data_IF_867512487815
#
_entry.id   IF_867512487815
#
_cell.length_a   1.000
_cell.length_b   1.000
_cell.length_c   1.000
_cell.angle_alpha   90.00
_cell.angle_beta   90.00
_cell.angle_gamma   90.00
#
_symmetry.space_group_name_H-M   'P 1'
#
loop_
_entity.id
_entity.type
_entity.pdbx_description
1 polymer ?
#
# COMPACT_ATOMS: atom_id res chain seq x y z
N UNK A 1 -18.93 0.72 -0.21
CA UNK A 1 -18.12 -0.34 0.14
C UNK A 1 -17.91 -1.29 0.92
N UNK A 2 -18.22 -2.69 -0.27
CA UNK A 2 -18.01 -3.77 1.04
C UNK A 2 -17.03 -3.75 2.14
N UNK A 3 -16.41 -3.35 1.89
CA UNK A 3 -15.20 -3.12 2.83
C UNK A 3 -14.63 -1.72 2.68
N UNK A 4 -15.00 -0.93 3.86
CA UNK A 4 -14.45 0.83 3.82
C UNK A 4 -13.07 0.36 4.38
N UNK A 5 -12.02 1.55 3.80
CA UNK A 5 -10.92 1.33 3.70
C UNK A 5 -10.34 3.00 4.91
N UNK A 6 -10.62 2.62 6.37
CA UNK A 6 -10.33 3.66 7.25
C UNK A 6 -8.95 3.78 7.75
N UNK A 7 -8.03 4.96 7.52
CA UNK A 7 -6.53 4.80 8.05
C UNK A 7 -6.46 5.57 9.16
N UNK A 8 -5.65 5.66 9.70
CA UNK A 8 -5.14 6.00 11.16
C UNK A 8 -4.64 7.36 10.61
N UNK A 9 -4.83 8.24 11.43
CA UNK A 9 -3.45 9.61 11.05
C UNK A 9 -1.93 9.08 10.78
N UNK A 10 -1.57 8.62 11.91
CA UNK A 10 -0.31 7.87 11.15
C UNK A 10 0.03 6.78 10.39
N UNK A 11 -0.77 6.50 9.81
CA UNK A 11 -0.56 5.14 8.52
C UNK A 11 -0.92 6.14 7.62
N UNK A 12 -1.75 7.18 7.17
CA UNK A 12 -2.35 8.55 6.31
C UNK A 12 -0.77 8.79 5.77
N UNK A 13 -0.59 9.16 6.77
CA UNK A 13 0.89 10.00 6.70
C UNK A 13 2.29 9.31 6.24
N UNK A 14 1.94 8.03 7.02
CA UNK A 14 3.46 6.91 6.40
C UNK A 14 3.34 6.58 4.34
N UNK A 15 2.09 6.50 4.28
CA UNK A 15 1.52 6.19 3.03
C UNK A 15 1.77 7.42 2.07
N UNK A 16 1.77 8.54 2.63
CA UNK A 16 1.95 9.77 2.05
C UNK A 16 3.59 9.81 1.76
N UNK A 17 3.92 9.73 2.70
CA UNK A 17 5.93 9.79 2.78
C UNK A 17 5.90 8.52 1.45
N UNK A 18 5.79 7.21 1.65
CA UNK A 18 5.92 6.41 1.23
C UNK A 18 5.81 6.73 -0.93
N UNK A 19 4.71 7.34 -1.10
CA UNK A 19 3.88 8.01 -2.32
C UNK A 19 5.72 8.88 -3.12
N UNK A 20 6.17 9.93 -2.14
CA UNK A 20 6.76 10.94 -2.72
C UNK A 20 8.39 10.39 -2.51
N UNK A 21 8.90 9.28 -1.29
CA UNK A 21 9.93 9.08 -1.18
C UNK A 21 10.68 7.81 -2.13
N UNK A 22 10.79 8.24 -3.56
CA UNK A 22 11.03 7.53 -4.64
C UNK A 22 12.11 6.02 -4.52
N UNK A 23 11.95 5.91 -3.18
CA UNK A 23 12.79 4.10 -2.78
C UNK A 23 12.16 2.88 -2.84
N UNK A 24 11.17 3.01 -3.12
CA UNK A 24 9.99 1.80 -2.54
C UNK A 24 9.88 1.43 -4.63
N UNK A 25 9.17 0.04 -4.22
CA UNK A 25 9.04 -0.99 -5.67
C UNK A 25 7.47 -0.06 -6.32
N UNK A 26 7.51 0.07 -7.51
CA UNK A 26 6.17 0.71 -8.11
C UNK A 26 4.47 0.18 -7.66
N UNK A 27 4.78 -1.35 -7.09
CA UNK A 27 3.47 -1.56 -7.11
C UNK A 27 3.82 -1.36 -5.53
N UNK A 28 3.85 -0.87 -4.57
CA UNK A 28 4.26 -0.60 -3.58
C UNK A 28 3.34 1.00 -3.37
N UNK A 29 3.89 1.68 -3.97
CA UNK A 29 3.49 2.93 -4.43
C UNK A 29 1.88 2.78 -4.72
N UNK A 30 1.59 2.53 -5.85
CA UNK A 30 0.47 2.34 -6.14
C UNK A 30 -0.28 1.68 -5.50
N UNK A 31 -0.18 0.50 -4.87
CA UNK A 31 -1.12 0.22 -3.44
C UNK A 31 -1.30 1.39 -2.59
N UNK A 32 -0.11 2.02 -2.08
CA UNK A 32 -0.12 3.04 -1.36
C UNK A 32 -1.31 3.94 -1.43
N UNK A 33 -0.96 4.36 -2.79
CA UNK A 33 -1.91 5.77 -3.54
C UNK A 33 -3.60 5.11 -3.77
N UNK A 34 -3.63 3.62 -3.99
CA UNK A 34 -5.18 3.17 -3.57
C UNK A 34 -5.53 3.15 -2.44
N UNK A 35 -5.01 3.17 -1.07
CA UNK A 35 -5.50 2.69 -0.07
C UNK A 35 -5.63 3.96 0.53
N UNK A 36 -4.77 5.64 0.03
CA UNK A 36 -5.18 6.76 -0.11
C UNK A 36 -6.50 7.23 -0.75
N UNK A 37 -6.53 6.98 -1.78
CA UNK A 37 -8.06 7.34 -2.64
C UNK A 37 -9.14 7.04 -1.97
N UNK A 38 -9.02 5.74 -1.43
CA UNK A 38 -10.24 4.93 -0.74
C UNK A 38 -10.51 5.73 0.89
N UNK A 39 -9.23 6.12 1.23
CA UNK A 39 -9.64 6.49 2.84
C UNK A 39 -10.70 7.30 3.21
N UNK A 40 -11.33 6.33 3.89
CA UNK A 40 -13.04 7.25 4.67
C UNK A 40 -12.81 7.83 5.40
N UNK A 41 -11.48 7.47 6.32
CA UNK A 41 -11.72 8.78 7.48
C UNK A 41 -11.18 9.97 7.58
N UNK A 42 -11.00 10.22 5.93
CA UNK A 42 -11.07 12.17 5.76
C UNK A 42 -12.08 12.45 5.04
N UNK A 43 -13.48 11.62 4.50
CA UNK A 43 -14.68 12.10 3.96
C UNK A 43 -14.76 10.96 3.04
N UNK A 44 -15.96 10.53 2.09
CA UNK A 44 -16.31 10.01 1.49
C UNK A 44 -15.74 9.94 0.59
N UNK A 45 -14.98 8.89 -0.37
CA UNK A 45 -13.82 8.72 -1.48
C UNK A 45 -14.86 9.04 -2.92
N UNK A 46 -14.27 8.88 -3.63
CA UNK A 46 -14.71 9.31 -5.01
C UNK A 46 -15.27 7.77 -5.28
N UNK A 47 -16.35 7.92 -6.71
CA UNK A 47 -16.54 7.09 -7.39
C UNK A 47 -15.41 5.92 -7.51
N UNK A 48 -15.47 4.44 -7.58
CA UNK A 48 -14.22 4.37 -8.34
C UNK A 48 -13.96 4.17 -9.15
N UNK A 49 -14.50 4.12 -10.47
CA UNK A 49 -14.21 4.07 -11.39
C UNK A 49 -13.49 5.68 -11.63
N UNK A 50 -14.09 6.67 -10.71
CA UNK A 50 -12.71 8.40 -11.28
C UNK A 50 -11.58 7.36 -10.64
N UNK A 51 -11.51 7.00 -9.36
CA UNK A 51 -10.01 6.92 -8.57
C UNK A 51 -9.34 5.70 -9.50
N UNK A 52 -10.05 4.79 -9.82
CA UNK A 52 -9.23 3.68 -11.43
C UNK A 52 -8.85 4.69 -11.93
N UNK A 53 -9.78 5.51 -13.40
CA UNK A 53 -8.98 6.09 -14.10
C UNK A 53 -8.03 7.01 -13.76
N UNK A 54 -7.67 7.74 -12.82
CA UNK A 54 -7.38 8.99 -11.68
C UNK A 54 -5.52 8.13 -12.13
N UNK A 55 -5.74 6.95 -11.22
CA UNK A 55 -4.85 5.76 -10.51
C UNK A 55 -4.11 5.17 -12.23
N UNK A 56 -4.81 4.91 -12.98
CA UNK A 56 -4.67 4.40 -13.72
C UNK A 56 -4.22 2.63 -13.92
N UNK A 57 -5.40 2.12 -12.73
CA UNK A 57 -6.01 0.91 -12.12
C UNK A 57 -7.48 0.38 -12.28
N UNK A 58 -7.20 -0.95 -12.49
CA UNK A 58 -8.51 -1.77 -12.23
C UNK A 58 -9.61 -1.67 -11.21
N UNK A 59 -10.52 -1.52 -11.77
CA UNK A 59 -11.50 -1.60 -10.40
C UNK A 59 -11.48 -2.69 -9.71
N UNK A 60 -10.65 -3.82 -10.16
CA UNK A 60 -10.49 -5.24 -9.31
C UNK A 60 -9.35 -4.45 -8.17
N UNK A 61 -8.43 -4.24 -9.03
CA UNK A 61 -6.82 -3.93 -8.19
C UNK A 61 -7.41 -2.88 -6.88
N UNK A 62 -8.33 -1.91 -6.96
CA UNK A 62 -9.16 -1.38 -5.57
C UNK A 62 -9.48 -2.31 -4.81
N UNK A 63 -10.73 -3.30 -5.77
CA UNK A 63 -11.14 -4.30 -4.29
C UNK A 63 -10.04 -5.00 -4.11
N UNK A 64 -9.36 -5.91 -4.28
CA UNK A 64 -8.23 -6.48 -3.96
C UNK A 64 -7.25 -6.19 -2.95
N UNK A 65 -6.77 -4.61 -3.21
CA UNK A 65 -6.44 -3.89 -1.90
C UNK A 65 -7.12 -3.55 -0.84
N UNK A 66 -8.48 -2.88 -0.94
CA UNK A 66 -9.45 -2.62 0.33
C UNK A 66 -10.20 -4.36 0.78
N UNK A 67 -9.72 -5.37 -0.01
CA UNK A 67 -10.18 -6.48 0.39
C UNK A 67 -8.66 -7.25 1.58
N UNK A 68 -8.14 -7.01 0.81
CA UNK A 68 -6.45 -7.31 1.89
C UNK A 68 -6.46 -6.48 2.97
N UNK A 69 -6.35 -5.51 2.98
CA UNK A 69 -6.29 -4.07 4.12
C UNK A 69 -7.25 -4.73 5.18
N UNK A 70 -8.52 -5.34 5.16
CA UNK A 70 -9.78 -6.04 6.08
C UNK A 70 -9.02 -7.19 6.14
N UNK A 71 -8.19 -8.08 5.56
CA UNK A 71 -8.07 -9.29 5.79
C UNK A 71 -6.66 -9.26 6.91
N UNK A 72 -5.79 -8.12 6.85
CA UNK A 72 -5.15 -7.91 7.77
C UNK A 72 -5.45 -6.77 8.71
N UNK A 73 -6.18 -6.88 8.93
CA UNK A 73 -6.94 -6.48 10.17
C UNK A 73 -6.52 -4.71 10.03
N UNK A 74 -6.56 -3.88 9.00
CA UNK A 74 -6.06 -2.59 8.44
C UNK A 74 -4.96 -2.68 8.79
N UNK A 75 -3.70 -3.19 8.56
CA UNK A 75 -2.20 -3.34 8.95
C UNK A 75 -1.95 -2.58 7.16
N UNK A 76 -1.46 -1.22 6.93
CA UNK A 76 -1.13 -0.81 5.85
C UNK A 76 0.57 -1.36 5.16
N UNK A 77 0.92 -1.89 6.02
CA UNK A 77 2.44 -2.55 5.90
C UNK A 77 2.23 -3.61 4.92
N UNK A 78 1.17 -4.73 5.81
CA UNK A 78 0.54 -5.88 5.25
C UNK A 78 0.47 -6.13 4.21
N UNK A 79 -0.93 -5.00 3.91
CA UNK A 79 -1.40 -4.94 2.74
C UNK A 79 -0.44 -4.53 1.25
N UNK A 80 0.48 -3.34 1.43
CA UNK A 80 1.30 -2.78 0.38
C UNK A 80 2.66 -3.38 -0.12
N UNK A 81 3.07 -4.13 0.98
CA UNK A 81 3.93 -5.13 0.97
C UNK A 81 3.81 -6.61 0.94
N UNK A 82 4.35 -7.14 0.13
CA UNK A 82 4.54 -8.65 -0.54
C UNK A 82 5.05 -9.26 0.94
N UNK A 83 4.48 -10.33 1.40
CA UNK A 83 4.76 -10.93 2.24
C UNK A 83 6.17 -11.39 2.09
N UNK A 84 6.92 -11.40 2.94
CA UNK A 84 8.23 -11.95 2.61
C UNK A 84 8.08 -13.67 2.80
N UNK A 85 8.72 -14.52 1.98
CA UNK A 85 8.43 -16.08 2.01
C UNK A 85 10.27 -16.36 2.79
N UNK A 86 10.05 -17.33 3.60
CA UNK A 86 11.04 -17.35 4.23
C UNK A 86 12.25 -18.26 3.77
N UNK A 87 11.85 -18.94 2.47
CA UNK A 87 12.89 -19.69 1.19
C UNK A 87 12.47 -19.23 -0.36
N UNK A 88 13.68 -18.80 -0.72
CA UNK A 88 13.60 -18.83 -2.34
C UNK A 88 13.61 -20.09 -2.91
N UNK A 89 13.09 -20.54 -3.89
CA UNK A 89 13.24 -21.97 -4.84
C UNK A 89 14.20 -21.74 -5.81
N UNK A 90 14.47 -20.26 -6.28
CA UNK A 90 15.66 -19.87 -6.76
C UNK A 90 16.74 -18.90 -6.01
N UNK A 91 17.68 -18.94 -6.07
CA UNK A 91 18.68 -17.47 -5.74
C UNK A 91 18.84 -17.09 -6.62
N UNK A 92 18.02 -15.74 -6.12
CA UNK A 92 18.25 -14.59 -7.61
C UNK A 92 19.10 -13.59 -7.14
N UNK A 93 20.22 -13.42 -8.33
CA UNK A 93 21.71 -12.22 -8.01
C UNK A 93 21.15 -11.00 -8.05
N UNK A 94 20.21 -10.64 -7.78
CA UNK A 94 19.81 -9.24 -7.63
C UNK A 94 19.22 -8.98 -6.05
N UNK A 95 20.61 -8.76 -5.02
CA UNK A 95 20.29 -8.70 -3.83
C UNK A 95 19.74 -7.44 -3.21
N UNK A 96 18.75 -7.69 -2.60
CA UNK A 96 17.73 -6.38 -2.13
C UNK A 96 18.54 -5.88 -0.89
N UNK A 97 20.04 -5.63 -1.06
CA UNK A 97 20.77 -4.83 -0.46
C UNK A 97 20.09 -3.41 -0.44
N UNK A 98 19.58 -2.69 0.24
CA UNK A 98 19.30 -1.61 1.35
C UNK A 98 18.11 -1.20 1.94
N UNK A 99 18.40 -0.70 3.30
CA UNK A 99 17.50 -0.21 3.62
C UNK A 99 16.37 -1.06 4.60
N UNK A 100 16.80 -1.78 5.08
CA UNK A 100 16.19 -1.97 6.95
C UNK A 100 17.14 -1.18 8.05
N UNK A 101 17.96 0.21 7.30
CA UNK A 101 18.62 0.78 8.15
C UNK A 101 18.42 2.41 8.36
N UNK A 102 17.48 2.96 8.56
CA UNK A 102 16.95 3.76 9.01
C UNK A 102 16.12 3.79 10.36
N UNK A 103 16.12 3.42 11.22
CA UNK A 103 14.91 3.45 12.72
C UNK A 103 15.87 3.58 13.47
N UNK A 104 15.97 4.99 14.42
CA UNK A 104 16.94 5.36 15.28
C UNK A 104 18.32 5.26 15.71
N UNK A 105 19.02 6.28 15.43
CA UNK A 105 20.33 6.64 16.16
C UNK A 105 20.25 7.92 15.75
N UNK A 106 19.11 8.95 16.77
CA UNK A 106 19.79 10.23 17.64
C UNK A 106 20.15 9.34 18.87
#
# INVERSE_FOLDING_TARGET
MKRPVRLSARDREELLRLTTTGVHPASSIRRARVLLALDTSVGEPDPKEAIAARLEVSGEMLRLVAKRFAETGGDVHATIFRKKRELPPVPSPVTGEVEARLIALA
#
